data_IF_505763820606
#
_entry.id   IF_505763820606
#
_cell.length_a   1.000
_cell.length_b   1.000
_cell.length_c   1.000
_cell.angle_alpha   90.00
_cell.angle_beta   90.00
_cell.angle_gamma   90.00
#
_symmetry.space_group_name_H-M   'P 1'
#
loop_
_entity.id
_entity.type
_entity.pdbx_description
1 polymer ?
#
# COMPACT_ATOMS: atom_id res chain seq x y z
N UNK A 1 -57.75 -33.53 -59.95
CA UNK A 1 -58.18 -34.35 -58.98
C UNK A 1 -57.02 -34.51 -58.62
N UNK A 2 -56.71 -34.39 -57.18
CA UNK A 2 -56.13 -35.11 -56.31
C UNK A 2 -54.16 -35.70 -56.56
N UNK A 3 -53.17 -35.73 -56.27
CA UNK A 3 -52.71 -35.22 -54.58
C UNK A 3 -51.15 -35.83 -54.31
N UNK A 4 -50.99 -34.48 -53.22
CA UNK A 4 -49.45 -34.50 -53.02
C UNK A 4 -48.54 -35.66 -52.81
N UNK A 5 -47.44 -35.58 -52.74
CA UNK A 5 -46.06 -35.49 -51.92
C UNK A 5 -44.87 -34.98 -51.17
N UNK A 6 -45.27 -34.29 -50.26
CA UNK A 6 -44.23 -34.16 -49.08
C UNK A 6 -42.81 -34.35 -49.53
N UNK A 7 -42.46 -32.81 -48.81
CA UNK A 7 -41.38 -32.17 -47.54
C UNK A 7 -40.08 -33.26 -48.02
N UNK A 8 -39.06 -32.56 -47.55
CA UNK A 8 -37.86 -32.90 -46.99
C UNK A 8 -37.02 -31.60 -46.49
N UNK A 9 -37.47 -31.00 -45.49
CA UNK A 9 -36.85 -29.76 -44.53
C UNK A 9 -35.41 -30.30 -44.27
N UNK A 10 -34.95 -29.40 -44.60
CA UNK A 10 -33.13 -29.26 -44.15
C UNK A 10 -33.06 -28.16 -43.09
N UNK A 11 -33.14 -28.70 -42.08
CA UNK A 11 -33.15 -27.46 -40.78
C UNK A 11 -31.47 -27.39 -40.67
N UNK A 12 -31.18 -25.96 -40.84
CA UNK A 12 -29.31 -25.99 -41.00
C UNK A 12 -29.74 -25.35 -39.03
N UNK A 13 -28.63 -26.07 -38.26
CA UNK A 13 -28.34 -25.64 -37.13
C UNK A 13 -27.87 -23.93 -36.72
N UNK A 14 -28.27 -23.06 -36.67
CA UNK A 14 -27.48 -22.34 -36.53
C UNK A 14 -26.44 -21.87 -35.07
N UNK A 15 -24.94 -22.08 -35.17
CA UNK A 15 -24.31 -22.46 -34.18
C UNK A 15 -24.46 -20.79 -33.53
N UNK A 16 -25.23 -20.74 -32.45
CA UNK A 16 -24.62 -19.79 -31.47
C UNK A 16 -23.31 -19.68 -30.90
N UNK A 17 -22.42 -19.27 -31.40
CA UNK A 17 -20.59 -18.85 -31.18
C UNK A 17 -21.39 -18.12 -29.36
N UNK A 18 -21.12 -19.06 -28.58
CA UNK A 18 -21.03 -18.40 -27.41
C UNK A 18 -19.64 -17.34 -26.88
N UNK A 19 -20.44 -16.19 -26.82
CA UNK A 19 -18.77 -15.08 -26.16
C UNK A 19 -19.11 -15.66 -24.54
N UNK A 20 -17.83 -16.52 -24.68
CA UNK A 20 -16.91 -16.26 -23.33
C UNK A 20 -15.93 -15.30 -23.26
N UNK A 21 -17.04 -14.36 -22.22
CA UNK A 21 -16.36 -13.22 -21.13
C UNK A 21 -15.01 -13.46 -20.57
N UNK A 22 -14.26 -13.63 -21.17
CA UNK A 22 -12.51 -14.09 -20.09
C UNK A 22 -12.65 -12.93 -19.18
N UNK A 23 -12.93 -13.96 -18.03
CA UNK A 23 -12.68 -13.33 -16.75
C UNK A 23 -11.57 -13.24 -16.78
N UNK A 24 -10.84 -12.25 -16.82
CA UNK A 24 -9.22 -11.83 -16.61
C UNK A 24 -9.28 -12.15 -15.08
N UNK A 25 -8.21 -13.08 -14.25
CA UNK A 25 -8.11 -13.12 -12.89
C UNK A 25 -7.17 -11.77 -12.94
N UNK A 26 -8.41 -11.11 -12.09
CA UNK A 26 -7.60 -9.37 -11.66
C UNK A 26 -6.05 -9.76 -10.62
N UNK A 27 -5.16 -9.54 -11.00
CA UNK A 27 -4.26 -9.95 -10.22
C UNK A 27 -4.20 -9.57 -8.64
N UNK A 28 -4.14 -10.78 -7.96
CA UNK A 28 -4.86 -10.56 -6.08
C UNK A 28 -3.20 -9.78 -5.96
N UNK A 29 -3.80 -8.13 -6.22
CA UNK A 29 -2.19 -7.12 -4.52
C UNK A 29 -2.82 -8.43 -3.84
N UNK A 30 -1.73 -8.27 -3.11
CA UNK A 30 -1.65 -8.97 -1.78
C UNK A 30 -2.52 -8.20 -0.50
N UNK A 31 -3.30 -8.99 -0.60
CA UNK A 31 -5.15 -8.76 0.24
C UNK A 31 -4.98 -8.82 1.65
N UNK A 32 -4.22 -7.57 2.21
CA UNK A 32 -4.36 -7.28 3.81
C UNK A 32 -6.06 -8.00 4.06
N UNK A 33 -5.45 -8.55 4.91
CA UNK A 33 -7.00 -9.17 5.72
C UNK A 33 -7.88 -7.61 6.18
N UNK A 34 -8.48 -7.72 5.75
CA UNK A 34 -9.57 -6.26 5.95
C UNK A 34 -9.95 -5.94 7.66
N UNK A 35 -9.59 -6.74 8.84
CA UNK A 35 -9.52 -6.35 9.96
C UNK A 35 -8.59 -4.97 10.38
N UNK A 36 -7.39 -5.19 9.40
CA UNK A 36 -6.30 -4.10 9.93
C UNK A 36 -6.44 -2.73 8.70
N UNK A 37 -7.50 -2.68 8.08
CA UNK A 37 -7.68 -1.26 7.46
C UNK A 37 -7.72 -0.10 8.09
N UNK A 38 -7.46 -0.49 9.36
CA UNK A 38 -7.67 1.27 10.11
C UNK A 38 -6.24 1.09 10.50
N UNK A 39 -4.60 0.39 10.28
CA UNK A 39 -3.52 0.96 10.10
C UNK A 39 -3.16 1.19 9.14
N UNK A 40 -3.11 2.90 8.79
CA UNK A 40 -2.79 3.66 7.61
C UNK A 40 -2.07 3.22 6.32
N UNK A 41 -2.24 3.27 5.24
CA UNK A 41 -1.32 3.15 4.25
C UNK A 41 0.14 3.63 4.28
N UNK A 42 1.22 2.69 4.21
CA UNK A 42 2.71 3.01 4.09
C UNK A 42 3.28 3.92 2.93
N UNK A 43 4.28 4.29 3.03
CA UNK A 43 4.86 5.08 1.90
C UNK A 43 5.20 4.20 0.63
N UNK A 44 5.36 2.85 0.55
CA UNK A 44 5.37 1.69 -0.81
C UNK A 44 4.06 1.73 -1.28
N UNK A 45 3.21 1.45 -0.17
CA UNK A 45 1.67 1.24 -0.26
C UNK A 45 1.08 2.32 -1.30
N UNK A 46 1.58 3.57 -0.64
CA UNK A 46 1.13 5.21 -1.49
C UNK A 46 1.45 5.19 -3.31
N UNK A 47 3.25 4.80 -2.93
CA UNK A 47 3.82 4.75 -4.26
C UNK A 47 3.15 4.22 -5.11
N UNK A 48 3.10 2.41 -4.77
CA UNK A 48 2.53 1.55 -5.73
C UNK A 48 1.27 2.17 -6.30
N UNK A 49 0.36 2.87 -5.53
CA UNK A 49 -1.10 3.21 -5.55
C UNK A 49 -1.09 4.02 -6.35
N UNK A 50 -0.40 4.76 -6.80
CA UNK A 50 0.01 5.98 -7.58
C UNK A 50 0.19 5.18 -9.45
N UNK A 51 0.36 3.71 -9.66
CA UNK A 51 0.74 3.11 -10.80
C UNK A 51 -0.40 2.78 -11.30
N UNK A 52 -1.35 2.51 -10.22
CA UNK A 52 -3.03 1.93 -10.13
C UNK A 52 -3.70 3.04 -10.51
N UNK A 53 -3.60 4.21 -10.00
CA UNK A 53 -4.15 5.44 -10.61
C UNK A 53 -3.70 5.88 -11.99
N UNK A 54 -2.68 5.35 -12.58
CA UNK A 54 -2.00 5.87 -14.08
C UNK A 54 -1.26 6.81 -13.94
N UNK A 55 -0.56 6.89 -12.67
CA UNK A 55 0.51 7.79 -12.77
C UNK A 55 1.69 7.16 -13.94
N UNK A 56 2.60 8.23 -14.78
CA UNK A 56 3.17 7.62 -15.81
C UNK A 56 5.18 7.24 -15.17
N UNK A 57 5.24 6.69 -16.00
CA UNK A 57 6.39 5.53 -15.70
C UNK A 57 7.68 7.00 -15.18
N UNK A 58 7.15 7.59 -16.47
CA UNK A 58 8.56 8.74 -15.68
C UNK A 58 8.36 9.75 -14.51
N UNK A 59 6.89 9.68 -14.06
CA UNK A 59 6.64 10.26 -12.76
C UNK A 59 7.92 9.27 -11.98
N UNK A 60 7.03 8.61 -11.87
CA UNK A 60 7.80 7.14 -10.70
C UNK A 60 9.04 7.36 -10.61
N UNK A 61 9.31 7.13 -12.16
CA UNK A 61 10.96 7.38 -12.22
C UNK A 61 11.84 8.95 -11.57
N UNK A 62 11.30 9.93 -12.15
CA UNK A 62 11.60 10.94 -11.28
C UNK A 62 11.56 11.16 -9.88
N UNK A 63 10.63 10.47 -8.84
CA UNK A 63 10.33 10.46 -7.61
C UNK A 63 11.46 8.99 -7.07
N UNK A 64 12.12 7.64 -8.22
CA UNK A 64 13.02 6.98 -7.43
C UNK A 64 14.65 7.35 -7.62
N UNK A 65 14.51 8.29 -8.78
CA UNK A 65 15.71 8.62 -8.61
C UNK A 65 16.80 10.09 -8.37
N UNK A 66 15.68 11.03 -7.65
CA UNK A 66 16.02 11.91 -7.15
C UNK A 66 16.58 11.84 -5.47
N UNK A 67 17.65 12.32 -4.94
CA UNK A 67 18.19 12.70 -3.77
C UNK A 67 17.40 14.22 -2.76
N UNK A 68 16.33 13.88 -2.44
CA UNK A 68 16.05 14.67 -1.57
C UNK A 68 15.36 14.52 -0.03
N UNK A 69 15.40 15.45 1.07
CA UNK A 69 15.20 15.39 2.09
C UNK A 69 13.43 14.73 2.69
N UNK A 70 13.06 14.97 3.55
CA UNK A 70 11.38 14.61 3.75
C UNK A 70 11.16 16.10 3.47
N UNK A 71 11.06 17.11 3.45
CA UNK A 71 10.98 18.78 3.44
C UNK A 71 10.97 18.74 2.26
N UNK A 72 11.78 18.33 1.48
CA UNK A 72 12.08 18.67 -0.21
C UNK A 72 10.71 17.63 -0.98
N UNK A 73 10.95 16.65 -0.53
CA UNK A 73 9.97 15.79 -0.90
C UNK A 73 8.53 16.32 -1.11
N UNK A 74 7.91 16.48 0.28
CA UNK A 74 6.79 17.38 0.63
C UNK A 74 6.31 18.56 -0.35
N UNK A 75 7.38 18.90 -0.68
CA UNK A 75 7.63 20.78 -1.18
C UNK A 75 6.99 19.88 -2.82
N UNK A 76 7.53 18.98 -3.13
CA UNK A 76 7.99 18.48 -4.68
C UNK A 76 6.09 17.94 -4.77
N UNK A 77 6.28 16.84 -3.59
CA UNK A 77 4.59 16.16 -4.00
C UNK A 77 3.60 16.93 -3.78
N UNK A 78 3.33 18.29 -3.12
CA UNK A 78 2.28 19.40 -3.35
C UNK A 78 2.53 20.34 -4.53
N UNK A 79 3.67 20.52 -5.07
CA UNK A 79 3.90 21.10 -6.42
C UNK A 79 3.05 20.12 -7.47
N UNK A 80 3.47 19.05 -7.29
CA UNK A 80 2.91 17.56 -8.48
C UNK A 80 2.05 17.44 -8.20
N UNK A 81 0.67 17.53 -7.18
CA UNK A 81 -0.31 17.17 -6.86
C UNK A 81 -1.37 17.18 -8.03
N UNK A 82 -1.33 18.10 -8.99
CA UNK A 82 -2.21 18.29 -9.72
C UNK A 82 -1.51 18.29 -11.71
N UNK A 83 -0.35 17.46 -11.45
CA UNK A 83 -0.06 17.44 -13.09
C UNK A 83 0.27 15.84 -12.68
N UNK A 84 0.42 14.52 -11.53
CA UNK A 84 0.83 13.53 -11.57
C UNK A 84 -0.45 12.50 -11.06
N UNK A 85 -0.97 11.54 -11.55
CA UNK A 85 -2.45 11.02 -11.53
C UNK A 85 -2.29 10.22 -10.36
N UNK A 86 -3.34 10.60 -9.64
CA UNK A 86 -3.45 9.75 -8.15
C UNK A 86 -2.93 10.94 -6.98
N UNK A 87 -2.10 11.52 -7.28
CA UNK A 87 -1.37 12.18 -6.18
C UNK A 87 -2.55 13.48 -5.46
N UNK A 88 -3.31 14.34 -6.50
CA UNK A 88 -4.91 14.88 -5.90
C UNK A 88 -5.68 14.36 -5.31
N UNK A 89 -5.65 12.84 -5.60
CA UNK A 89 -7.18 11.97 -4.49
C UNK A 89 -6.35 11.81 -3.34
N UNK A 90 -4.77 11.99 -2.89
CA UNK A 90 -4.56 11.68 -1.24
C UNK A 90 -4.46 12.88 -0.58
N UNK A 91 -5.13 12.50 0.54
CA UNK A 91 -4.87 13.80 1.57
C UNK A 91 -3.39 14.44 2.14
N UNK A 92 -3.35 15.70 2.67
CA UNK A 92 -2.05 15.56 3.19
C UNK A 92 -1.22 14.96 4.06
N UNK A 93 -1.71 14.18 4.80
CA UNK A 93 -1.46 12.98 5.70
C UNK A 93 -0.63 12.24 4.94
N UNK A 94 -1.10 11.33 3.46
CA UNK A 94 -1.00 10.16 2.88
C UNK A 94 0.60 11.29 2.20
N UNK A 95 0.08 12.57 1.99
CA UNK A 95 1.68 12.87 0.65
C UNK A 95 2.31 13.29 1.64
N UNK A 96 2.68 13.40 3.19
CA UNK A 96 3.59 13.34 4.53
C UNK A 96 4.20 12.16 4.34
N UNK A 97 3.06 11.25 4.54
CA UNK A 97 3.95 9.48 4.95
C UNK A 97 4.91 9.36 3.62
N UNK A 98 4.31 9.72 2.06
CA UNK A 98 5.19 9.14 0.97
C UNK A 98 6.25 9.98 0.84
N UNK A 99 5.90 11.37 1.33
CA UNK A 99 7.19 12.56 1.45
C UNK A 99 8.45 11.76 2.64
N UNK A 100 7.95 11.11 3.92
CA UNK A 100 8.83 10.61 4.31
C UNK A 100 9.70 8.92 3.54
N UNK A 101 8.76 8.23 3.28
CA UNK A 101 8.98 7.18 3.04
C UNK A 101 10.14 7.62 1.75
N UNK A 102 10.18 8.80 0.80
CA UNK A 102 10.99 8.76 0.01
C UNK A 102 12.27 9.09 0.76
N UNK A 103 12.23 9.80 1.29
CA UNK A 103 13.34 10.09 1.83
C UNK A 103 14.37 9.38 2.58
N UNK A 104 13.45 8.22 3.17
CA UNK A 104 14.44 6.89 3.77
C UNK A 104 14.93 5.94 2.36
N UNK A 105 14.28 6.16 1.23
CA UNK A 105 14.36 5.16 0.63
C UNK A 105 15.17 5.20 -0.89
N UNK A 106 15.11 6.99 -1.37
CA UNK A 106 15.61 7.06 -2.54
C UNK A 106 16.72 8.21 -2.12
N UNK A 107 17.90 7.84 -3.15
CA UNK A 107 17.15 7.33 -4.61
C UNK A 107 17.87 6.10 -4.41
N UNK A 108 16.86 5.11 -5.52
CA UNK A 108 16.95 3.78 -5.60
C UNK A 108 17.30 3.88 -7.17
N UNK A 109 18.47 2.81 -7.28
CA UNK A 109 18.43 2.42 -8.98
C UNK A 109 17.23 1.33 -9.15
N UNK A 110 16.08 1.93 -9.80
CA UNK A 110 15.04 1.49 -10.27
C UNK A 110 14.83 1.68 -12.03
N UNK A 111 16.00 1.81 -12.91
CA UNK A 111 15.77 1.59 -13.96
C UNK A 111 15.25 0.57 -14.50
N UNK A 112 13.91 1.03 -15.37
CA UNK A 112 13.08 -0.31 -16.00
C UNK A 112 12.36 -0.59 -15.44
N UNK A 113 11.90 -0.27 -13.75
CA UNK A 113 10.79 -0.90 -12.91
C UNK A 113 9.75 -0.61 -12.88
N UNK A 114 8.56 -1.14 -13.56
CA UNK A 114 7.34 -0.37 -13.20
C UNK A 114 6.13 -1.76 -12.76
N UNK A 115 4.72 -1.17 -12.36
CA UNK A 115 3.65 -2.39 -11.87
C UNK A 115 3.99 -2.98 -10.94
N UNK A 116 3.87 -4.26 -10.79
CA UNK A 116 4.01 -5.21 -9.71
C UNK A 116 5.65 -5.40 -9.25
N UNK A 117 6.53 -5.51 -10.57
CA UNK A 117 7.63 -5.50 -10.28
C UNK A 117 8.47 -3.83 -9.30
N UNK A 118 7.50 -2.96 -9.07
CA UNK A 118 7.85 -1.89 -8.25
C UNK A 118 7.87 -2.56 -6.77
N UNK A 119 6.93 -3.00 -6.83
CA UNK A 119 6.52 -3.21 -5.25
C UNK A 119 7.77 -4.48 -4.55
N UNK A 120 7.91 -5.05 -5.54
CA UNK A 120 9.17 -5.79 -5.49
C UNK A 120 10.22 -5.38 -5.17
N UNK A 121 10.80 -3.93 -6.35
CA UNK A 121 11.87 -3.72 -5.75
C UNK A 121 12.09 -2.73 -4.29
N UNK A 122 11.08 -1.91 -4.40
CA UNK A 122 11.19 -1.15 -3.17
C UNK A 122 11.24 -1.76 -2.15
N UNK A 123 11.99 -1.09 -1.15
CA UNK A 123 12.14 -1.45 0.40
C UNK A 123 10.70 -1.44 0.87
N UNK A 124 10.57 -2.22 1.98
CA UNK A 124 9.02 -2.03 2.75
C UNK A 124 9.29 -0.68 3.54
N UNK A 125 7.72 -0.38 3.64
CA UNK A 125 8.04 0.84 4.09
C UNK A 125 7.11 0.36 5.87
N UNK A 126 6.99 2.03 5.96
CA UNK A 126 7.05 1.39 8.21
C UNK A 126 6.19 0.64 8.32
N UNK A 127 4.74 0.41 7.62
CA UNK A 127 3.28 -0.63 7.68
C UNK A 127 3.52 -1.69 7.31
N UNK A 128 4.74 -2.04 6.31
CA UNK A 128 4.62 -3.26 6.35
C UNK A 128 6.01 -3.96 7.24
N UNK A 129 6.31 -2.92 7.55
CA UNK A 129 7.32 -3.65 8.81
C UNK A 129 6.35 -3.93 9.73
N UNK A 130 5.58 -3.04 10.87
CA UNK A 130 4.88 -3.14 12.14
C UNK A 130 3.96 -4.51 11.84
N UNK A 131 3.81 -4.45 10.67
CA UNK A 131 2.72 -5.52 10.82
C UNK A 131 3.15 -7.06 10.72
N UNK A 132 4.46 -7.12 9.92
CA UNK A 132 5.43 -8.41 10.03
C UNK A 132 6.05 -8.43 11.04
N UNK A 133 6.48 -7.44 12.24
CA UNK A 133 7.12 -7.46 12.75
C UNK A 133 6.54 -7.46 14.80
N UNK A 134 5.87 -6.55 14.56
CA UNK A 134 5.02 -5.63 15.77
C UNK A 134 3.90 -6.37 16.45
N UNK A 135 2.98 -7.00 15.03
CA UNK A 135 1.78 -7.71 15.37
C UNK A 135 2.47 -9.52 15.46
N UNK A 136 3.59 -9.67 15.07
CA UNK A 136 3.93 -11.36 15.39
C UNK A 136 3.92 -11.16 16.87
N UNK A 137 4.32 -10.13 18.20
CA UNK A 137 4.88 -10.74 19.27
C UNK A 137 3.55 -10.20 20.10
N UNK A 138 3.12 -9.06 19.48
CA UNK A 138 1.55 -8.62 20.47
C UNK A 138 0.96 -7.68 19.29
N UNK A 139 -0.89 -7.62 19.87
CA UNK A 139 -1.79 -6.91 19.04
C UNK A 139 -0.86 -5.75 18.66
N UNK A 140 -1.21 -5.00 17.32
CA UNK A 140 -0.30 -4.24 16.93
C UNK A 140 -1.59 -2.93 17.43
N UNK A 141 -2.31 -2.79 17.87
CA UNK A 141 -3.15 -1.92 18.61
C UNK A 141 -2.55 -0.88 19.74
N UNK A 142 -1.57 -2.09 20.77
CA UNK A 142 -0.75 -1.86 21.56
C UNK A 142 0.40 -0.58 20.88
N UNK A 143 0.59 -0.51 19.75
CA UNK A 143 1.72 0.26 19.19
C UNK A 143 0.87 1.73 18.32
N UNK A 144 0.23 1.42 17.68
CA UNK A 144 -0.10 2.31 17.02
C UNK A 144 -1.04 2.83 17.79
N UNK A 145 -2.21 2.93 18.97
CA UNK A 145 -2.47 4.07 19.62
C UNK A 145 -1.75 4.63 20.15
N UNK A 146 -0.38 4.25 20.25
CA UNK A 146 0.81 5.31 21.19
C UNK A 146 0.89 6.62 20.08
N UNK A 147 0.66 7.77 20.96
CA UNK A 147 1.36 8.98 20.28
C UNK A 147 2.64 9.38 20.84
N UNK A 148 3.84 9.28 20.26
CA UNK A 148 5.50 9.54 20.57
C UNK A 148 6.01 10.30 19.53
N UNK A 149 7.13 11.24 20.42
CA UNK A 149 7.79 11.65 19.24
C UNK A 149 9.44 10.46 18.61
N UNK A 150 9.79 10.88 17.68
CA UNK A 150 10.27 9.99 16.96
C UNK A 150 11.74 9.23 17.75
N UNK A 151 12.26 9.93 18.54
CA UNK A 151 13.49 9.66 19.56
C UNK A 151 12.69 8.45 20.29
N UNK A 152 11.72 8.61 21.08
CA UNK A 152 10.88 7.69 21.55
C UNK A 152 10.59 6.26 20.88
N UNK A 153 10.34 6.33 19.69
CA UNK A 153 9.73 5.14 19.13
C UNK A 153 11.68 4.45 18.45
N UNK A 154 12.07 5.27 18.06
CA UNK A 154 13.83 4.36 17.88
C UNK A 154 14.46 4.26 19.17
N UNK A 155 14.36 4.63 20.31
CA UNK A 155 14.46 3.95 21.94
C UNK A 155 13.99 3.08 22.11
N UNK A 156 12.47 2.64 21.56
CA UNK A 156 11.50 1.57 21.84
C UNK A 156 12.24 0.25 21.37
N UNK A 157 12.43 0.40 19.54
CA UNK A 157 12.68 -0.50 18.63
C UNK A 157 14.68 -0.75 19.16
N UNK A 158 15.36 -0.35 20.22
CA UNK A 158 16.48 -0.63 20.77
C UNK A 158 16.55 -0.91 22.30
N UNK A 159 15.13 -1.14 22.38
CA UNK A 159 14.96 -1.56 23.85
C UNK A 159 15.46 -3.43 24.13
N UNK A 160 15.68 -3.70 25.37
CA UNK A 160 16.03 -4.95 25.53
C UNK A 160 15.01 -6.23 25.14
N UNK A 161 13.77 -5.59 25.26
CA UNK A 161 12.25 -5.85 25.02
C UNK A 161 12.41 -6.41 23.37
N UNK A 162 13.15 -5.56 22.47
CA UNK A 162 12.60 -5.73 20.83
C UNK A 162 13.83 -5.39 20.27
N UNK A 163 15.13 -6.10 20.88
CA UNK A 163 16.40 -5.66 20.55
C UNK A 163 16.58 -7.23 19.15
N UNK A 164 15.74 -8.35 19.41
CA UNK A 164 15.47 -9.13 18.53
C UNK A 164 15.09 -9.15 17.59
N UNK A 165 14.37 -7.75 16.87
CA UNK A 165 13.47 -7.11 15.96
C UNK A 165 14.90 -6.89 14.74
N UNK A 166 14.66 -7.52 13.97
CA UNK A 166 16.05 -7.82 12.63
C UNK A 166 15.20 -6.70 11.54
N UNK A 167 15.59 -5.62 12.16
CA UNK A 167 15.46 -3.88 11.43
C UNK A 167 17.14 -3.65 11.10
N UNK A 168 17.60 -3.28 10.36
CA UNK A 168 19.16 -2.19 9.53
C UNK A 168 18.41 -1.14 10.26
N UNK A 169 19.61 -0.22 10.12
CA UNK A 169 19.09 1.34 11.05
C UNK A 169 18.15 2.03 9.97
N UNK A 170 18.26 1.93 7.79
CA UNK A 170 17.29 2.85 7.56
C UNK A 170 15.90 2.33 7.93
N UNK A 171 15.59 0.85 7.87
CA UNK A 171 14.30 0.32 8.42
C UNK A 171 13.82 0.54 9.61
N UNK A 172 14.73 0.95 10.59
CA UNK A 172 14.09 1.28 12.11
C UNK A 172 14.12 2.62 11.88
N UNK A 173 14.80 3.76 11.24
CA UNK A 173 14.66 5.38 10.76
C UNK A 173 13.42 4.95 10.31
N UNK A 174 12.56 4.41 8.87
CA UNK A 174 11.72 4.32 8.45
C UNK A 174 10.29 3.95 9.15
N UNK A 175 10.90 2.83 10.03
CA UNK A 175 9.37 2.15 11.09
C UNK A 175 9.20 3.84 12.30
N UNK A 176 10.51 4.33 12.40
CA UNK A 176 9.91 5.43 13.60
C UNK A 176 9.35 6.80 12.71
N UNK A 177 9.38 6.93 11.93
CA UNK A 177 8.81 8.26 11.24
C UNK A 177 7.44 7.57 10.44
N UNK A 178 7.59 6.38 9.94
CA UNK A 178 5.78 6.43 9.91
C UNK A 178 5.25 6.41 11.09
N UNK A 179 5.51 5.74 12.37
CA UNK A 179 4.92 5.27 13.73
C UNK A 179 4.69 7.34 13.98
N UNK A 180 5.31 8.14 13.61
CA UNK A 180 5.57 9.85 14.13
C UNK A 180 4.53 9.70 13.16
N UNK A 181 3.79 9.48 11.86
CA UNK A 181 2.68 10.08 11.07
C UNK A 181 1.57 9.56 11.26
N UNK A 182 1.60 8.11 11.69
CA UNK A 182 0.58 7.62 11.05
C UNK A 182 -0.18 6.57 12.65
N UNK A 183 1.02 6.45 13.79
CA UNK A 183 -0.37 6.19 15.12
C UNK A 183 -0.44 7.22 15.63
N UNK A 184 -0.72 7.12 17.36
CA UNK A 184 -1.91 7.95 18.04
C UNK A 184 -3.15 7.52 17.49
N UNK A 185 -3.54 6.44 17.34
CA UNK A 185 -4.86 5.93 16.50
C UNK A 185 -5.49 6.03 17.74
N UNK A 186 -7.00 7.16 17.79
CA UNK A 186 -8.18 7.04 18.84
C UNK A 186 -8.50 5.51 18.77
N UNK A 187 -8.55 5.04 20.13
CA UNK A 187 -9.17 3.58 20.24
C UNK A 187 -10.52 3.06 19.59
N UNK A 188 -11.29 4.09 19.81
CA UNK A 188 -12.71 3.68 19.52
C UNK A 188 -11.93 4.18 17.62
N UNK A 189 -11.55 4.25 16.98
CA UNK A 189 -11.23 3.87 15.73
C UNK A 189 -10.78 2.58 15.23
N UNK A 190 -10.15 1.87 16.57
CA UNK A 190 -9.78 0.57 16.47
C UNK A 190 -11.06 -0.83 16.36
N UNK A 191 -11.32 -1.85 15.65
CA UNK A 191 -12.35 -2.60 15.87
C UNK A 191 -12.34 -3.49 17.03
N UNK A 192 -13.76 -3.57 17.36
CA UNK A 192 -13.79 -3.94 18.78
C UNK A 192 -13.15 -5.47 19.05
N UNK A 193 -12.94 -5.75 18.66
CA UNK A 193 -12.60 -7.19 18.68
C UNK A 193 -10.83 -7.22 18.51
N UNK A 194 -10.18 -6.03 17.91
CA UNK A 194 -8.48 -5.84 18.13
C UNK A 194 -8.92 -5.07 19.46
N UNK A 195 -9.33 -4.38 20.07
CA UNK A 195 -9.38 -3.72 21.01
C UNK A 195 -8.11 -3.93 22.12
N UNK A 196 -8.28 -5.38 22.26
CA UNK A 196 -7.91 -6.32 23.84
C UNK A 196 -8.31 -5.71 24.58
N UNK A 197 -8.63 -6.60 25.61
CA UNK A 197 -9.49 -6.21 26.91
C UNK A 197 -7.88 -6.17 27.93
N UNK A 198 -8.07 -5.17 28.78
CA UNK A 198 -7.33 -5.03 29.67
C UNK A 198 -6.28 -2.94 29.58
N UNK A 199 -6.74 -2.68 28.27
CA UNK A 199 -6.26 -1.54 28.15
C UNK A 199 -7.56 -0.59 28.80
N UNK A 200 -8.23 -0.74 29.89
CA UNK A 200 -9.44 0.39 30.31
C UNK A 200 -8.14 1.97 30.48
N UNK A 201 -8.71 3.00 29.80
CA UNK A 201 -8.09 4.01 30.45
C UNK A 201 -9.55 4.73 30.92
#
# INVERSE_FOLDING_TARGET
MWTLKTSRGVVVPTILLGLLAAFAPKPAMAQEDPIFGFVPPGGRTLLTGLLGAGAADQDIAAMLSADRDAAGWLDWLQVSRNTIAGLSAMDDWEIRTLAAYLDNMAPVAAEGISGDALRAAMPRDGRDQIMRHCQSCHIITVTVTQDRPREAWLRTLTSTSHVEIALNPAERSEVADYLVLNAGIPIDRIPPELRAGGASY
#
